data_IF_258789953307
#
_entry.id   IF_258789953307
#
_cell.length_a   1.000
_cell.length_b   1.000
_cell.length_c   1.000
_cell.angle_alpha   90.00
_cell.angle_beta   90.00
_cell.angle_gamma   90.00
#
_symmetry.space_group_name_H-M   'P 1'
#
loop_
_entity.id
_entity.type
_entity.pdbx_description
1 polymer ?
#
# COMPACT_ATOMS: atom_id res chain seq x y z
N UNK A 1 31.32 14.80 -6.13
CA UNK A 1 29.65 14.32 -5.03
C UNK A 1 29.29 15.68 -4.43
N UNK A 2 28.66 16.18 -4.80
CA UNK A 2 27.58 16.73 -4.07
C UNK A 2 27.30 17.22 -2.86
N UNK A 3 27.45 18.04 -2.16
CA UNK A 3 26.96 18.06 -0.59
C UNK A 3 25.89 17.16 0.02
N UNK A 4 24.98 17.77 -0.73
CA UNK A 4 23.69 17.62 -0.26
C UNK A 4 23.62 15.32 -0.89
N UNK A 5 23.78 15.20 -2.05
CA UNK A 5 24.18 14.15 -2.55
C UNK A 5 24.60 12.89 -1.15
N UNK A 6 26.00 13.17 -0.70
CA UNK A 6 26.52 12.77 0.38
C UNK A 6 25.89 12.57 1.49
N UNK A 7 25.24 14.04 1.86
CA UNK A 7 24.15 13.95 3.40
C UNK A 7 23.07 13.04 3.06
N UNK A 8 22.39 13.15 2.28
CA UNK A 8 21.31 11.97 1.58
C UNK A 8 21.81 10.62 1.74
N UNK A 9 22.81 9.92 1.04
CA UNK A 9 23.47 8.79 1.28
C UNK A 9 23.92 8.26 3.12
N UNK A 10 24.26 9.32 3.89
CA UNK A 10 24.21 9.15 5.35
C UNK A 10 22.85 8.94 6.34
N UNK A 11 22.04 9.52 5.18
CA UNK A 11 20.51 9.41 5.72
C UNK A 11 20.33 8.38 5.68
N UNK A 12 20.84 7.60 4.46
CA UNK A 12 20.09 6.17 4.02
C UNK A 12 20.67 4.92 4.99
N UNK A 13 22.02 4.68 5.29
CA UNK A 13 23.12 4.19 6.00
C UNK A 13 22.71 3.81 7.02
N UNK A 14 22.34 5.53 7.82
CA UNK A 14 21.48 5.34 9.32
C UNK A 14 20.20 4.42 9.26
N UNK A 15 19.26 4.63 8.16
CA UNK A 15 18.46 4.19 7.77
C UNK A 15 18.38 2.32 8.07
N UNK A 16 19.25 2.40 7.15
CA UNK A 16 20.10 0.45 7.41
C UNK A 16 20.44 -0.17 8.36
N UNK A 17 21.05 1.34 9.11
CA UNK A 17 21.82 0.52 10.67
C UNK A 17 21.04 0.40 11.44
N UNK A 18 19.97 1.03 11.67
CA UNK A 18 18.74 0.89 12.85
C UNK A 18 19.67 1.37 14.17
N UNK A 19 20.09 2.18 14.51
CA UNK A 19 20.96 2.73 15.64
C UNK A 19 20.13 3.77 15.54
N UNK A 20 20.27 5.07 16.87
CA UNK A 20 20.01 5.85 16.86
C UNK A 20 20.60 7.24 16.22
N UNK A 21 19.65 8.10 15.43
CA UNK A 21 20.98 9.48 15.24
C UNK A 21 21.95 10.02 15.61
N UNK A 22 21.49 9.90 17.25
CA UNK A 22 23.10 9.91 17.88
C UNK A 22 24.28 9.35 18.00
N UNK A 23 23.98 8.19 17.98
CA UNK A 23 24.83 7.06 17.58
C UNK A 23 25.59 7.22 16.47
N UNK A 24 24.76 6.90 15.60
CA UNK A 24 25.46 7.26 14.04
C UNK A 24 26.19 8.65 14.02
N UNK A 25 25.42 9.95 14.31
CA UNK A 25 26.11 11.33 14.56
C UNK A 25 27.76 10.92 14.88
N UNK A 26 27.66 10.54 16.23
CA UNK A 26 29.48 10.05 16.78
C UNK A 26 30.16 9.28 16.10
N UNK A 27 29.41 8.07 15.55
CA UNK A 27 30.37 7.05 14.58
C UNK A 27 31.19 7.89 13.54
N UNK A 28 30.04 8.52 12.78
CA UNK A 28 30.53 9.31 11.25
C UNK A 28 31.13 10.71 11.26
N UNK A 29 31.06 11.17 12.63
CA UNK A 29 31.83 12.56 12.92
C UNK A 29 30.97 13.81 12.71
N UNK A 30 29.61 13.61 11.93
CA UNK A 30 28.68 14.67 11.93
C UNK A 30 27.80 14.92 12.92
N UNK A 31 27.56 16.30 12.99
CA UNK A 31 27.02 17.24 13.55
C UNK A 31 25.31 16.77 13.79
N UNK A 32 25.05 16.44 15.06
CA UNK A 32 23.91 16.10 14.80
C UNK A 32 22.52 17.07 14.64
N UNK A 33 22.60 18.07 14.76
CA UNK A 33 21.66 19.38 14.31
C UNK A 33 21.87 19.49 12.86
N UNK A 34 22.78 19.22 12.28
CA UNK A 34 23.25 18.87 10.70
C UNK A 34 22.48 17.45 9.50
N UNK A 35 22.52 16.70 10.82
CA UNK A 35 22.26 15.58 10.76
C UNK A 35 20.49 15.72 10.38
N UNK A 36 20.23 15.88 11.53
CA UNK A 36 18.18 15.93 11.85
C UNK A 36 17.94 16.55 10.78
N UNK A 37 18.49 17.60 10.35
CA UNK A 37 17.96 18.41 9.47
C UNK A 37 17.89 17.56 7.80
N UNK A 38 19.37 17.19 7.49
CA UNK A 38 18.43 16.06 6.63
C UNK A 38 17.72 14.70 6.25
N UNK A 39 17.39 14.32 7.58
CA UNK A 39 16.32 13.40 8.32
C UNK A 39 15.16 14.01 7.33
N UNK A 40 14.66 15.39 7.95
CA UNK A 40 13.56 16.05 7.70
C UNK A 40 13.78 16.29 6.27
N UNK A 41 14.48 16.29 5.12
CA UNK A 41 14.36 17.02 3.88
C UNK A 41 14.09 16.10 3.28
N UNK A 42 14.66 14.97 3.84
CA UNK A 42 14.85 12.99 2.83
C UNK A 42 13.14 12.73 3.47
N UNK A 43 12.65 13.18 4.49
CA UNK A 43 11.15 12.56 4.69
C UNK A 43 10.44 13.63 3.35
N UNK A 44 10.64 14.78 3.98
CA UNK A 44 9.28 15.55 2.69
C UNK A 44 9.96 15.32 1.33
N UNK A 45 10.86 14.65 1.12
CA UNK A 45 11.05 14.30 -0.39
C UNK A 45 10.83 13.27 -0.19
N UNK A 46 10.59 11.98 0.57
CA UNK A 46 10.04 10.85 0.36
C UNK A 46 7.70 11.08 0.43
N UNK A 47 8.21 12.30 1.22
CA UNK A 47 6.18 12.34 1.26
C UNK A 47 6.11 13.32 0.03
N UNK A 48 6.84 14.36 -0.50
CA UNK A 48 6.41 14.57 -1.86
C UNK A 48 6.72 13.69 -3.08
N UNK A 49 7.01 12.42 -2.98
CA UNK A 49 7.64 11.06 -3.67
C UNK A 49 6.01 10.00 -3.55
N UNK A 50 6.12 10.42 -2.34
CA UNK A 50 4.12 9.59 -1.54
C UNK A 50 3.36 10.79 -1.65
N UNK A 51 2.97 11.32 -2.53
CA UNK A 51 1.61 11.60 -3.18
C UNK A 51 0.44 9.97 -3.14
N UNK A 52 -0.86 10.30 -2.97
CA UNK A 52 -1.73 9.48 -3.13
C UNK A 52 -0.62 7.61 -3.59
N UNK A 53 -0.42 7.11 -2.72
CA UNK A 53 -0.27 5.60 -2.99
C UNK A 53 -1.71 4.80 -3.47
N UNK A 54 -1.53 4.61 -4.88
CA UNK A 54 -2.40 3.96 -5.55
C UNK A 54 -2.70 2.33 -4.55
N UNK A 55 -3.84 2.37 -3.88
CA UNK A 55 -3.65 1.18 -3.21
C UNK A 55 -4.72 -0.11 -4.78
N UNK A 56 -3.52 -0.96 -5.17
CA UNK A 56 -4.33 -1.70 -5.88
C UNK A 56 -5.47 -2.29 -5.75
N UNK A 57 -6.77 -1.83 -6.58
CA UNK A 57 -8.14 -2.25 -6.26
C UNK A 57 -7.63 -3.28 -6.40
N UNK A 58 -7.93 -4.39 -5.45
CA UNK A 58 -8.08 -5.95 -6.16
C UNK A 58 -9.13 -5.59 -6.86
N UNK A 59 -8.53 -6.03 -8.17
CA UNK A 59 -9.80 -6.04 -8.96
C UNK A 59 -10.94 -7.26 -8.63
N UNK A 60 -11.89 -6.79 -8.08
CA UNK A 60 -12.70 -7.61 -7.42
C UNK A 60 -13.09 -8.40 -8.69
N UNK A 61 -12.64 -9.73 -8.81
CA UNK A 61 -13.32 -10.42 -10.20
C UNK A 61 -14.76 -10.82 -9.84
N UNK A 62 -15.44 -9.56 -9.92
CA UNK A 62 -17.29 -9.43 -10.26
C UNK A 62 -17.27 -10.70 -11.46
N UNK A 63 -16.62 -12.25 -11.08
CA UNK A 63 -17.68 -13.54 -11.09
C UNK A 63 -18.75 -13.07 -10.21
N UNK A 64 -19.77 -12.69 -10.61
CA UNK A 64 -21.14 -11.51 -10.09
C UNK A 64 -21.32 -13.35 -9.21
N UNK A 65 -21.51 -13.10 -8.12
CA UNK A 65 -21.58 -14.17 -7.50
C UNK A 65 -23.44 -13.72 -7.06
N UNK A 66 -24.44 -14.13 -7.78
CA UNK A 66 -25.71 -14.32 -7.41
C UNK A 66 -25.99 -14.90 -6.32
N UNK A 67 -26.97 -15.01 -5.40
CA UNK A 67 -27.80 -15.83 -4.67
C UNK A 67 -29.58 -15.50 -4.46
N UNK A 68 -30.18 -16.43 -5.38
CA UNK A 68 -31.65 -16.66 -5.68
C UNK A 68 -31.94 -17.57 -4.47
N UNK A 69 -33.13 -16.44 -3.34
CA UNK A 69 -33.73 -17.26 -2.44
C UNK A 69 -35.23 -17.17 -2.79
N UNK A 70 -35.54 -18.70 -3.10
CA UNK A 70 -36.94 -18.51 -3.34
C UNK A 70 -37.90 -18.80 -1.70
N UNK A 71 -39.04 -18.69 -2.46
CA UNK A 71 -40.31 -18.61 -1.10
C UNK A 71 -40.19 -19.98 -0.02
N UNK A 72 -40.06 -20.76 -0.91
CA UNK A 72 -39.96 -22.29 -0.20
C UNK A 72 -38.50 -22.35 1.57
N UNK A 73 -38.12 -21.40 0.82
CA UNK A 73 -36.79 -21.45 1.71
C UNK A 73 -35.62 -21.54 1.07
N UNK A 74 -35.70 -22.39 -0.20
CA UNK A 74 -34.37 -22.82 -0.68
C UNK A 74 -33.32 -21.32 -1.54
N UNK A 75 -32.09 -21.69 -1.24
CA UNK A 75 -31.30 -20.53 -1.36
C UNK A 75 -30.02 -21.37 -2.59
N UNK A 76 -29.89 -20.82 -3.77
CA UNK A 76 -29.16 -21.08 -4.37
C UNK A 76 -27.67 -19.60 -4.97
N UNK A 77 -26.71 -20.38 -4.95
CA UNK A 77 -25.61 -19.40 -4.92
C UNK A 77 -24.63 -19.67 -5.98
N UNK A 78 -24.84 -18.66 -7.36
CA UNK A 78 -24.42 -19.30 -8.16
C UNK A 78 -23.55 -18.01 -8.82
N UNK A 79 -22.00 -18.47 -9.57
CA UNK A 79 -21.34 -18.17 -9.92
C UNK A 79 -21.14 -17.45 -11.55
N UNK A 80 -22.02 -17.66 -12.31
CA UNK A 80 -22.43 -17.72 -13.68
C UNK A 80 -22.97 -16.21 -14.11
N UNK A 81 -22.01 -15.67 -15.41
CA UNK A 81 -22.71 -14.56 -15.44
C UNK A 81 -24.04 -14.19 -16.76
N UNK A 82 -24.24 -15.55 -17.00
CA UNK A 82 -24.80 -15.71 -17.94
C UNK A 82 -26.55 -15.62 -17.30
N UNK A 83 -27.43 -15.00 -17.48
CA UNK A 83 -28.38 -14.19 -16.97
C UNK A 83 -29.67 -15.14 -17.79
N UNK A 84 -29.67 -15.56 -18.92
CA UNK A 84 -30.49 -16.87 -19.30
C UNK A 84 -30.50 -18.17 -18.33
N UNK A 85 -29.38 -18.12 -17.95
CA UNK A 85 -29.31 -19.49 -17.13
C UNK A 85 -29.89 -19.22 -15.41
N UNK A 86 -29.91 -17.68 -14.81
CA UNK A 86 -29.86 -17.72 -13.58
C UNK A 86 -31.95 -17.49 -13.97
N UNK A 87 -32.25 -17.15 -14.78
CA UNK A 87 -34.39 -16.41 -15.34
C UNK A 87 -34.51 -18.06 -15.16
N UNK A 88 -34.29 -19.14 -16.19
CA UNK A 88 -34.62 -20.31 -16.31
C UNK A 88 -34.66 -20.55 -14.69
N UNK A 89 -33.55 -20.35 -13.46
CA UNK A 89 -33.83 -20.78 -12.22
C UNK A 89 -35.08 -20.15 -11.68
N UNK A 90 -35.27 -18.71 -11.83
CA UNK A 90 -36.28 -18.11 -11.42
C UNK A 90 -37.72 -18.91 -11.59
N UNK A 91 -37.71 -19.12 -12.93
CA UNK A 91 -39.32 -19.67 -13.36
C UNK A 91 -39.54 -21.41 -13.41
N UNK A 92 -38.54 -21.86 -12.21
CA UNK A 92 -38.52 -23.08 -12.22
C UNK A 92 -39.73 -23.11 -11.10
N UNK A 93 -40.34 -22.39 -10.71
CA UNK A 93 -41.69 -22.07 -9.46
C UNK A 93 -42.59 -21.52 -10.63
#
# INVERSE_FOLDING_TARGET
MDKKEYMLSQVEAWKQSGISQQTFCDKSGIKLGTFSYWVRISKQQDDLAGGFIELANPSIDLKSRYEIVYPNGVILKVQNTDLKEIFSLVNLY
#
